data_IF_449404808238
#
_entry.id   IF_449404808238
#
_cell.length_a   1.000
_cell.length_b   1.000
_cell.length_c   1.000
_cell.angle_alpha   90.00
_cell.angle_beta   90.00
_cell.angle_gamma   90.00
#
_symmetry.space_group_name_H-M   'P 1'
#
loop_
_entity.id
_entity.type
_entity.pdbx_description
1 polymer ?
#
# COMPACT_ATOMS: atom_id res chain seq x y z
N UNK A 1 -11.20 -18.85 7.33
CA UNK A 1 -11.70 -18.66 5.80
C UNK A 1 -10.47 -17.77 4.90
N UNK A 2 -9.24 -18.46 4.29
CA UNK A 2 -8.25 -17.64 3.70
C UNK A 2 -9.06 -17.04 2.84
N UNK A 3 -9.53 -15.66 2.64
CA UNK A 3 -10.16 -15.04 1.14
C UNK A 3 -8.81 -14.89 0.47
N UNK A 4 -9.43 -15.37 -1.42
CA UNK A 4 -8.11 -15.54 -1.67
C UNK A 4 -8.45 -14.11 -2.47
N UNK A 5 -7.34 -12.97 -2.16
CA UNK A 5 -7.12 -11.39 -2.66
C UNK A 5 -7.25 -12.08 -4.23
N UNK A 6 -7.83 -11.19 -4.77
CA UNK A 6 -8.02 -10.63 -6.13
C UNK A 6 -6.69 -10.78 -6.59
N UNK A 7 -6.58 -11.04 -8.31
CA UNK A 7 -5.06 -10.01 -8.83
C UNK A 7 -4.91 -9.13 -8.05
N UNK A 8 -3.62 -8.13 -7.89
CA UNK A 8 -2.90 -7.57 -7.72
C UNK A 8 -2.03 -6.70 -8.64
N UNK A 9 -2.53 -5.59 -9.01
CA UNK A 9 -1.22 -5.01 -9.79
C UNK A 9 -0.17 -4.01 -9.35
N UNK A 10 0.76 -4.79 -8.43
CA UNK A 10 1.69 -4.66 -7.70
C UNK A 10 2.33 -3.90 -8.27
N UNK A 11 2.86 -2.25 -7.17
CA UNK A 11 3.94 -1.67 -7.48
C UNK A 11 4.97 -1.45 -6.64
N UNK A 12 6.27 -1.77 -6.53
CA UNK A 12 7.44 -1.08 -5.71
C UNK A 12 7.97 0.05 -5.66
N UNK A 13 7.61 0.60 -4.50
CA UNK A 13 7.72 2.19 -4.11
C UNK A 13 8.99 2.41 -4.74
N UNK A 14 9.12 3.88 -5.29
CA UNK A 14 10.35 4.15 -6.30
C UNK A 14 11.33 5.00 -5.01
N UNK A 15 10.43 4.99 -3.81
CA UNK A 15 11.36 5.64 -2.29
C UNK A 15 11.76 4.37 -1.48
N UNK A 16 11.56 3.04 -1.93
CA UNK A 16 12.30 1.86 -1.25
C UNK A 16 13.53 1.81 -1.97
N UNK A 17 14.41 2.74 -2.64
CA UNK A 17 15.40 2.50 -3.26
C UNK A 17 17.22 2.47 -2.64
N UNK A 18 17.07 3.09 -1.63
CA UNK A 18 18.20 3.61 -1.28
C UNK A 18 18.31 2.83 0.12
N UNK A 19 19.78 1.76 0.05
CA UNK A 19 19.89 1.01 1.46
C UNK A 19 19.24 -0.25 1.46
N UNK A 20 19.25 -0.56 0.53
CA UNK A 20 18.71 -2.10 0.46
C UNK A 20 17.01 -2.65 0.19
N UNK A 21 16.41 -1.45 -0.58
CA UNK A 21 15.70 -2.01 -1.59
C UNK A 21 14.23 -2.70 -1.77
N UNK A 22 12.87 -2.03 -1.08
CA UNK A 22 12.02 -2.84 -1.06
C UNK A 22 11.62 -2.82 -0.02
N UNK A 23 10.83 -1.64 0.50
CA UNK A 23 10.22 -1.80 2.03
C UNK A 23 8.71 -1.87 1.97
N UNK A 24 7.73 -1.68 0.41
CA UNK A 24 6.48 -1.45 0.52
C UNK A 24 6.01 -1.88 -1.11
N UNK A 25 5.25 -2.83 -1.27
CA UNK A 25 4.49 -2.75 -2.81
C UNK A 25 2.96 -2.36 -2.25
N UNK A 26 2.76 -1.30 -3.16
CA UNK A 26 1.04 -1.39 -3.38
C UNK A 26 0.38 -1.20 -4.93
N UNK A 27 -0.74 -1.51 -4.85
CA UNK A 27 -1.29 -2.20 -6.47
C UNK A 27 -3.02 -2.18 -6.09
N UNK A 28 -3.18 -1.34 -7.25
CA UNK A 28 -5.10 -1.58 -7.77
C UNK A 28 -5.12 -3.32 -7.21
N UNK A 29 -6.55 -3.57 -6.82
CA UNK A 29 -7.34 -5.19 -6.77
C UNK A 29 -8.16 -4.89 -8.08
N UNK A 30 -7.60 -5.77 -8.99
CA UNK A 30 -7.73 -6.07 -10.10
C UNK A 30 -9.50 -6.96 -10.25
N UNK A 31 -10.58 -6.39 -9.49
CA UNK A 31 -11.85 -7.36 -9.54
C UNK A 31 -13.11 -5.45 -10.23
N UNK A 32 -12.36 -4.56 -10.17
CA UNK A 32 -13.37 -3.08 -10.89
C UNK A 32 -14.41 -2.71 -9.32
N UNK A 33 -13.16 -2.55 -8.18
CA UNK A 33 -13.77 -2.07 -6.77
C UNK A 33 -12.82 -0.98 -6.56
N UNK A 34 -11.90 -0.42 -7.54
CA UNK A 34 -11.15 0.30 -7.21
C UNK A 34 -10.23 -0.23 -5.68
N UNK A 35 -10.32 -1.02 -5.22
CA UNK A 35 -9.78 -1.12 -3.64
C UNK A 35 -8.05 -1.27 -4.34
N UNK A 36 -7.42 -0.96 -2.96
CA UNK A 36 -5.97 -1.01 -3.20
C UNK A 36 -5.74 -1.68 -2.25
N UNK A 37 -4.52 -2.64 -2.50
CA UNK A 37 -3.67 -3.32 -1.72
C UNK A 37 -2.62 -2.51 -1.36
N UNK A 38 -1.54 -2.71 -0.18
CA UNK A 38 -0.55 -2.37 0.62
C UNK A 38 0.33 -3.56 1.29
N UNK A 39 1.35 -4.21 0.82
CA UNK A 39 1.81 -5.17 1.70
C UNK A 39 3.60 -4.67 1.92
N UNK A 40 4.26 -5.63 2.46
CA UNK A 40 6.02 -5.31 2.62
C UNK A 40 6.37 -6.24 1.72
N UNK A 41 7.07 -5.47 0.98
CA UNK A 41 8.28 -6.30 -0.40
C UNK A 41 8.89 -7.40 0.08
N UNK A 42 9.49 -7.20 1.18
CA UNK A 42 10.51 -8.38 1.62
C UNK A 42 9.80 -9.48 2.80
N UNK A 43 8.42 -9.60 2.68
CA UNK A 43 7.69 -10.12 3.20
C UNK A 43 5.90 -9.84 3.37
N UNK A 44 5.84 -10.48 1.75
CA UNK A 44 4.68 -10.46 1.13
C UNK A 44 3.10 -11.11 1.51
N UNK A 45 4.05 -12.20 2.53
CA UNK A 45 3.07 -13.33 2.81
C UNK A 45 2.65 -13.31 4.32
N UNK A 46 3.09 -12.12 5.18
CA UNK A 46 3.01 -11.94 6.31
C UNK A 46 1.49 -11.27 6.68
N UNK A 47 1.25 -10.31 5.67
CA UNK A 47 0.27 -9.32 6.11
C UNK A 47 0.16 -8.72 4.66
N UNK A 48 -1.01 -8.52 4.10
CA UNK A 48 -1.60 -7.09 3.07
C UNK A 48 -2.50 -6.57 3.68
N UNK A 49 -2.75 -5.45 3.50
CA UNK A 49 -3.60 -4.29 4.35
C UNK A 49 -4.48 -4.20 2.97
N UNK A 50 -5.86 -3.82 3.10
CA UNK A 50 -6.96 -3.55 1.64
C UNK A 50 -7.24 -2.37 2.30
N UNK A 51 -7.51 -1.29 1.32
CA UNK A 51 -8.14 -0.03 1.52
C UNK A 51 -9.06 -0.23 0.49
N UNK A 52 -10.70 0.68 0.61
CA UNK A 52 -11.86 0.96 0.05
C UNK A 52 -10.88 1.93 -0.89
N UNK A 53 -11.49 2.34 -1.97
CA UNK A 53 -10.98 3.51 -3.08
C UNK A 53 -11.45 4.89 -2.50
N UNK A 54 -12.42 4.89 -1.04
CA UNK A 54 -12.75 6.55 -0.72
C UNK A 54 -11.43 5.94 0.79
N UNK A 55 -11.67 5.34 1.19
CA UNK A 55 -9.84 4.89 2.33
C UNK A 55 -8.33 5.59 1.42
N UNK A 56 -8.60 4.91 0.46
CA UNK A 56 -7.22 4.72 0.03
C UNK A 56 -6.96 6.78 0.00
N UNK A 57 -7.97 7.13 -0.74
CA UNK A 57 -8.11 8.58 -1.31
C UNK A 57 -7.51 9.68 -0.03
N UNK A 58 -8.47 9.71 1.05
CA UNK A 58 -8.09 10.11 2.19
C UNK A 58 -7.17 10.09 2.13
N UNK A 59 -6.74 8.36 2.55
CA UNK A 59 -5.06 8.29 3.12
C UNK A 59 -4.05 9.04 2.08
N UNK A 60 -4.03 8.82 1.07
CA UNK A 60 -2.98 9.89 0.40
C UNK A 60 -3.48 11.03 0.26
N UNK A 61 -4.40 11.95 0.65
CA UNK A 61 -4.16 13.69 1.18
C UNK A 61 -4.29 13.64 2.49
N UNK A 62 -4.05 13.02 3.38
CA UNK A 62 -3.42 13.08 4.56
C UNK A 62 -2.39 12.85 4.32
N UNK A 63 -1.54 12.43 4.10
CA UNK A 63 -0.26 12.14 3.69
C UNK A 63 0.41 13.33 3.09
N UNK A 64 -0.35 13.78 1.69
CA UNK A 64 -0.04 14.71 1.37
C UNK A 64 0.06 16.19 2.50
N UNK A 65 -0.90 16.05 3.02
CA UNK A 65 -0.96 17.29 4.44
C UNK A 65 -0.19 17.23 5.52
N UNK A 66 0.87 16.18 5.27
CA UNK A 66 1.72 15.87 6.50
C UNK A 66 1.39 15.27 7.68
N UNK A 67 0.05 14.94 7.72
CA UNK A 67 -1.12 14.50 9.14
C UNK A 67 -0.34 13.46 9.27
N UNK A 68 0.75 12.45 8.97
CA UNK A 68 1.14 11.36 9.62
C UNK A 68 2.65 11.39 9.98
N UNK A 69 3.53 12.78 10.08
CA UNK A 69 4.50 13.61 10.24
C UNK A 69 5.42 13.47 11.70
N UNK A 70 4.92 12.71 12.40
CA UNK A 70 4.94 12.44 13.92
C UNK A 70 6.20 13.00 14.26
N UNK A 71 7.14 12.18 13.59
CA UNK A 71 8.66 12.57 13.83
C UNK A 71 9.02 14.10 13.22
N UNK A 72 8.34 14.99 12.32
CA UNK A 72 9.00 16.19 11.57
C UNK A 72 9.33 16.91 13.18
N UNK A 73 10.42 17.49 12.79
CA UNK A 73 11.14 18.57 13.95
C UNK A 73 10.12 19.89 14.01
#
# INVERSE_FOLDING_TARGET
MSEILPVVAWHISTKSASNGGSCVEAGPVLDGSGRVAVRHSKAPEAATIVYTAEEWTAFVRSVKDGEFDFVAP
#
